data_IF_635426404783
#
_entry.id   IF_635426404783
#
_cell.length_a   1.000
_cell.length_b   1.000
_cell.length_c   1.000
_cell.angle_alpha   90.00
_cell.angle_beta   90.00
_cell.angle_gamma   90.00
#
_symmetry.space_group_name_H-M   'P 1'
#
loop_
_entity.id
_entity.type
_entity.pdbx_description
1 polymer ?
#
# COMPACT_ATOMS: atom_id res chain seq x y z
N UNK A 1 24.35 20.96 -75.71
CA UNK A 1 23.05 19.74 -75.61
C UNK A 1 23.24 19.66 -74.12
N UNK A 2 21.40 20.22 -73.74
CA UNK A 2 21.11 20.28 -72.73
C UNK A 2 20.31 19.06 -71.71
N UNK A 3 21.03 18.52 -70.97
CA UNK A 3 20.50 17.14 -70.27
C UNK A 3 19.56 17.70 -69.75
N UNK A 4 18.18 17.22 -70.11
CA UNK A 4 16.64 17.40 -69.19
C UNK A 4 16.52 16.34 -68.37
N UNK A 5 16.69 17.01 -66.94
CA UNK A 5 16.66 16.42 -65.60
C UNK A 5 14.97 15.92 -65.24
N UNK A 6 15.02 14.29 -65.44
CA UNK A 6 13.51 13.77 -65.40
C UNK A 6 13.19 14.10 -63.77
N UNK A 7 12.97 15.14 -63.47
CA UNK A 7 12.57 14.94 -61.63
C UNK A 7 10.92 13.78 -61.78
N UNK A 8 10.91 12.95 -60.99
CA UNK A 8 10.12 11.93 -61.35
C UNK A 8 9.76 11.91 -59.95
N UNK A 9 8.40 12.88 -59.24
CA UNK A 9 7.90 13.07 -58.40
C UNK A 9 7.33 12.08 -57.42
N UNK A 10 7.93 12.14 -56.41
CA UNK A 10 7.38 10.50 -55.73
C UNK A 10 6.06 11.09 -55.41
N UNK A 11 5.04 9.84 -55.29
CA UNK A 11 4.03 9.96 -55.28
C UNK A 11 3.77 9.54 -53.56
N UNK A 12 3.80 10.31 -52.38
CA UNK A 12 3.43 10.09 -51.24
C UNK A 12 2.24 8.82 -50.96
N UNK A 13 1.93 8.15 -50.93
CA UNK A 13 0.82 7.42 -50.00
C UNK A 13 -0.15 8.33 -49.47
N UNK A 14 -0.92 8.57 -50.35
CA UNK A 14 -2.38 8.93 -49.89
C UNK A 14 -2.84 8.31 -48.36
N UNK A 15 -1.91 9.14 -47.25
CA UNK A 15 -2.75 8.73 -45.40
C UNK A 15 -4.28 9.07 -45.70
N UNK A 16 -4.54 7.67 -45.38
CA UNK A 16 -6.03 8.57 -44.98
C UNK A 16 -6.69 7.80 -43.31
N UNK A 17 -6.86 8.88 -43.04
CA UNK A 17 -7.05 8.86 -41.35
C UNK A 17 -8.46 8.44 -40.96
N UNK A 18 -9.46 8.01 -41.87
CA UNK A 18 -10.92 7.43 -41.47
C UNK A 18 -10.72 6.74 -42.57
N UNK A 19 -11.82 5.60 -42.74
CA UNK A 19 -12.78 4.95 -43.45
C UNK A 19 -14.11 4.78 -42.78
N UNK A 20 -14.81 4.86 -43.78
CA UNK A 20 -16.79 4.28 -43.22
C UNK A 20 -16.89 3.29 -43.34
N UNK A 21 -17.21 2.42 -42.67
CA UNK A 21 -17.57 0.92 -41.97
C UNK A 21 -18.84 1.12 -41.27
N UNK A 22 -19.25 -0.17 -41.68
CA UNK A 22 -21.16 -0.36 -41.11
C UNK A 22 -20.05 -0.58 -39.48
N UNK A 23 -21.30 -0.77 -38.49
CA UNK A 23 -20.57 -1.32 -37.11
C UNK A 23 -21.92 -1.40 -36.55
N UNK A 24 -22.25 -2.64 -36.01
CA UNK A 24 -22.62 -3.02 -35.12
C UNK A 24 -23.45 -1.87 -33.58
N UNK A 25 -24.47 -1.54 -33.28
CA UNK A 25 -24.46 -0.65 -32.32
C UNK A 25 -25.69 -1.48 -31.50
N UNK A 26 -25.28 -1.52 -30.42
CA UNK A 26 -26.52 -1.97 -29.29
C UNK A 26 -27.98 -1.29 -29.54
N UNK A 27 -28.55 -1.83 -29.58
CA UNK A 27 -30.19 -1.44 -29.59
C UNK A 27 -30.24 -0.55 -28.17
N UNK A 28 -31.58 -0.19 -28.19
CA UNK A 28 -32.12 0.43 -26.78
C UNK A 28 -32.35 -0.32 -26.09
N UNK A 29 -32.76 -1.75 -25.89
CA UNK A 29 -32.62 -2.38 -24.83
C UNK A 29 -31.16 -3.16 -24.33
N UNK A 30 -30.45 -3.31 -25.81
CA UNK A 30 -28.70 -3.50 -25.32
C UNK A 30 -28.08 -2.84 -24.72
N UNK A 31 -28.30 -0.82 -25.04
CA UNK A 31 -27.82 0.38 -24.13
C UNK A 31 -28.12 -0.07 -22.47
N UNK A 32 -29.82 -0.23 -22.61
CA UNK A 32 -30.43 -0.63 -20.95
C UNK A 32 -29.59 -1.12 -20.14
N UNK A 33 -29.20 -2.84 -21.00
CA UNK A 33 -29.11 -4.11 -20.00
C UNK A 33 -26.97 -3.23 -20.09
N UNK A 34 -26.46 -2.74 -21.13
CA UNK A 34 -24.85 -2.26 -20.72
C UNK A 34 -25.30 -1.41 -19.67
N UNK A 35 -25.22 -0.46 -19.54
CA UNK A 35 -25.77 0.79 -18.29
C UNK A 35 -26.22 -0.12 -17.24
N UNK A 36 -27.11 -0.75 -16.82
CA UNK A 36 -27.53 -1.74 -15.49
C UNK A 36 -26.21 -2.42 -15.11
N UNK A 37 -25.57 -3.29 -16.29
CA UNK A 37 -24.29 -3.77 -16.09
C UNK A 37 -23.19 -2.88 -15.47
N UNK A 38 -23.19 -1.59 -16.28
CA UNK A 38 -21.91 -0.73 -15.58
C UNK A 38 -22.23 -0.58 -13.90
N UNK A 39 -23.51 0.10 -14.14
CA UNK A 39 -23.81 0.81 -12.92
C UNK A 39 -24.00 -0.27 -11.66
N UNK A 40 -23.97 -1.55 -11.67
CA UNK A 40 -23.71 -2.94 -11.01
C UNK A 40 -22.35 -2.89 -10.82
N UNK A 41 -21.37 -2.49 -12.00
CA UNK A 41 -20.23 -3.14 -11.43
C UNK A 41 -19.83 -1.73 -10.96
N UNK A 42 -19.88 -0.82 -10.94
CA UNK A 42 -19.49 0.45 -10.21
C UNK A 42 -19.14 0.39 -8.98
N UNK A 43 -21.39 -0.01 -8.56
CA UNK A 43 -21.59 -0.03 -7.36
C UNK A 43 -20.73 -1.54 -6.59
N UNK A 44 -20.95 -2.25 -7.47
CA UNK A 44 -19.58 -3.45 -6.62
C UNK A 44 -18.47 -2.72 -6.29
N UNK A 45 -18.06 -2.41 -7.07
CA UNK A 45 -16.42 -2.13 -6.85
C UNK A 45 -16.07 -0.75 -5.83
N UNK A 46 -17.14 0.11 -5.95
CA UNK A 46 -17.19 0.72 -4.92
C UNK A 46 -17.24 0.50 -3.31
N UNK A 47 -18.39 -0.14 -3.19
CA UNK A 47 -18.58 -1.41 -1.70
C UNK A 47 -17.95 -2.37 -1.56
N UNK A 48 -16.86 -2.54 -2.67
CA UNK A 48 -16.00 -3.61 -2.05
C UNK A 48 -14.49 -3.57 -2.24
N UNK A 49 -14.06 -2.47 -2.23
CA UNK A 49 -12.93 -2.44 -2.70
C UNK A 49 -12.01 -1.89 -1.43
N UNK A 50 -12.88 -0.95 -0.87
CA UNK A 50 -12.07 -0.68 0.58
C UNK A 50 -12.01 -1.39 1.36
N UNK A 51 -12.98 -2.39 1.69
CA UNK A 51 -12.64 -3.67 2.84
C UNK A 51 -11.96 -4.53 1.88
N UNK A 52 -11.57 -4.81 0.79
CA UNK A 52 -10.26 -5.17 0.41
C UNK A 52 -9.23 -4.61 0.52
N UNK A 53 -9.00 -3.80 0.40
CA UNK A 53 -7.76 -2.78 0.75
C UNK A 53 -7.49 -2.71 2.30
N UNK A 54 -8.59 -2.70 2.90
CA UNK A 54 -8.54 -2.57 4.51
C UNK A 54 -8.67 -3.78 5.31
N UNK A 55 -8.11 -4.99 5.01
CA UNK A 55 -7.58 -6.22 5.43
C UNK A 55 -7.53 -6.39 6.38
N UNK A 56 -8.25 -7.01 7.77
CA UNK A 56 -7.33 -7.56 8.58
C UNK A 56 -7.82 -9.00 9.08
N UNK A 57 -6.58 -9.34 8.91
CA UNK A 57 -6.88 -11.03 9.07
C UNK A 57 -5.38 -11.25 10.31
N UNK A 58 -5.39 -11.54 11.50
CA UNK A 58 -4.63 -11.46 12.47
C UNK A 58 -4.41 -12.91 13.11
N UNK A 59 -2.89 -13.10 13.24
CA UNK A 59 -2.65 -13.92 14.18
C UNK A 59 -2.89 -14.39 15.31
N UNK A 60 -3.33 -14.98 15.92
CA UNK A 60 -3.77 -15.15 17.60
C UNK A 60 -2.32 -15.41 18.17
N UNK A 61 -1.84 -16.49 17.96
CA UNK A 61 -0.62 -16.65 18.39
C UNK A 61 1.08 -15.90 18.11
N UNK A 62 0.79 -14.91 17.20
CA UNK A 62 1.90 -13.68 16.97
C UNK A 62 2.01 -13.55 18.30
N UNK A 63 4.02 -13.06 18.28
CA UNK A 63 4.69 -12.99 18.99
C UNK A 63 4.88 -11.62 19.02
N UNK A 64 5.05 -11.15 17.83
CA UNK A 64 5.61 -9.78 17.49
C UNK A 64 4.11 -8.79 17.07
N UNK A 65 4.24 -7.74 17.80
CA UNK A 65 3.41 -6.76 16.71
C UNK A 65 3.88 -5.78 15.91
N UNK A 66 4.16 -6.09 14.46
CA UNK A 66 4.92 -4.97 13.86
C UNK A 66 4.36 -3.71 13.63
N UNK A 67 4.62 -2.28 13.70
CA UNK A 67 3.97 -1.40 13.36
C UNK A 67 4.61 -0.82 12.26
N UNK A 68 3.61 -0.06 11.32
CA UNK A 68 4.40 0.81 10.47
C UNK A 68 4.89 2.14 11.13
N UNK A 69 5.62 2.78 10.64
CA UNK A 69 6.37 4.25 11.92
C UNK A 69 5.25 4.98 11.47
N UNK A 70 5.14 5.39 10.17
CA UNK A 70 4.59 6.77 9.14
C UNK A 70 3.05 6.86 9.57
N UNK A 71 2.37 5.94 10.52
CA UNK A 71 1.04 5.99 11.32
C UNK A 71 0.80 7.29 12.00
N UNK A 72 -0.65 7.93 11.86
CA UNK A 72 -1.11 8.94 12.53
C UNK A 72 -1.05 8.10 13.90
N UNK A 73 -1.17 9.48 14.89
CA UNK A 73 -1.06 9.19 16.23
C UNK A 73 -1.69 8.60 17.02
N UNK A 74 -3.56 8.75 16.25
CA UNK A 74 -4.99 7.97 16.66
C UNK A 74 -4.60 6.62 16.11
N UNK A 75 -3.84 6.18 15.39
CA UNK A 75 -3.28 4.70 14.67
C UNK A 75 -2.29 4.36 15.59
N UNK A 76 -1.42 4.71 16.23
CA UNK A 76 -0.24 4.17 16.89
C UNK A 76 -0.99 4.25 18.25
N UNK A 77 -1.84 4.83 18.55
CA UNK A 77 -3.16 4.78 19.80
C UNK A 77 -3.62 3.32 19.82
N UNK A 78 -4.44 2.96 18.37
CA UNK A 78 -5.34 1.78 18.11
C UNK A 78 -4.29 0.37 18.29
N UNK A 79 -2.59 0.88 17.68
CA UNK A 79 -1.60 -0.51 18.04
C UNK A 79 -1.19 -0.47 19.34
N UNK A 80 -1.08 0.39 20.21
CA UNK A 80 -1.11 0.38 21.43
C UNK A 80 -2.02 -0.55 22.31
N UNK A 81 -3.75 -0.09 21.26
CA UNK A 81 -4.68 -1.23 21.84
C UNK A 81 -4.55 -2.33 22.15
N UNK A 82 -4.14 -2.96 20.74
CA UNK A 82 -3.93 -4.18 20.02
C UNK A 82 -3.07 -4.83 21.10
N UNK A 83 -1.66 -3.87 21.24
CA UNK A 83 -0.47 -4.87 21.88
C UNK A 83 -0.97 -4.93 22.96
N UNK A 84 -2.01 -4.13 24.08
CA UNK A 84 -2.50 -4.67 24.96
C UNK A 84 -3.36 -5.54 25.79
N UNK A 85 -4.18 -5.72 24.08
CA UNK A 85 -5.22 -6.64 24.33
C UNK A 85 -5.03 -8.25 23.68
N UNK A 86 -3.52 -8.31 23.16
CA UNK A 86 -3.06 -9.30 22.50
C UNK A 86 -1.88 -9.93 23.65
N UNK A 87 -1.24 -10.98 23.13
CA UNK A 87 -0.43 -11.65 23.81
C UNK A 87 1.02 -11.68 23.47
N UNK A 88 1.22 -10.34 22.61
CA UNK A 88 2.38 -9.92 21.90
C UNK A 88 3.29 -9.83 22.85
N UNK A 89 4.54 -9.98 22.61
CA UNK A 89 5.98 -9.96 23.78
C UNK A 89 6.80 -8.54 23.84
N UNK A 90 6.73 -7.98 22.25
CA UNK A 90 6.84 -6.57 21.92
C UNK A 90 6.52 -5.84 20.88
N UNK A 91 6.54 -4.92 21.05
CA UNK A 91 6.17 -3.66 19.42
C UNK A 91 7.53 -3.51 18.84
N UNK A 92 7.55 -3.60 17.52
CA UNK A 92 8.55 -3.68 16.36
C UNK A 92 7.95 -2.64 15.75
N UNK A 93 8.52 -1.22 15.99
CA UNK A 93 8.28 0.08 14.70
C UNK A 93 9.50 -0.02 13.43
N UNK A 94 8.53 -0.11 12.45
CA UNK A 94 9.65 0.06 11.40
C UNK A 94 9.42 1.25 10.53
N UNK A 95 10.29 2.02 9.61
CA UNK A 95 10.46 2.52 8.79
C UNK A 95 11.29 3.01 8.39
N UNK A 96 11.23 4.28 7.03
CA UNK A 96 12.60 5.14 6.35
C UNK A 96 12.74 5.96 7.24
N UNK A 97 13.47 6.81 6.34
CA UNK A 97 13.97 8.01 6.88
C UNK A 97 13.18 9.12 7.11
N UNK A 98 12.89 10.33 7.62
CA UNK A 98 12.18 11.41 7.42
C UNK A 98 11.93 12.28 6.07
N UNK A 99 10.84 12.42 5.96
CA UNK A 99 10.94 13.12 4.28
C UNK A 99 11.10 14.41 4.63
N UNK A 100 10.51 14.60 5.74
CA UNK A 100 10.20 16.42 6.48
C UNK A 100 10.51 16.30 7.60
N UNK A 101 10.30 17.62 8.54
CA UNK A 101 10.41 17.60 9.93
C UNK A 101 11.99 17.29 10.33
N UNK A 102 12.72 17.15 9.53
CA UNK A 102 14.26 16.32 10.09
C UNK A 102 14.72 17.72 11.08
N UNK A 103 14.75 18.88 10.71
CA UNK A 103 15.24 20.21 11.31
C UNK A 103 14.66 20.81 12.62
N UNK A 104 13.59 19.79 13.17
CA UNK A 104 12.40 20.24 14.28
C UNK A 104 12.57 18.95 15.11
N UNK A 105 13.19 17.53 14.90
CA UNK A 105 13.26 16.79 15.87
C UNK A 105 14.38 16.14 15.37
N UNK A 106 14.83 15.29 16.47
CA UNK A 106 15.96 14.53 17.10
C UNK A 106 15.93 13.29 16.83
N UNK A 107 14.72 12.59 16.31
CA UNK A 107 14.37 11.60 15.50
C UNK A 107 14.53 11.71 13.44
N UNK A 108 15.74 10.39 13.05
CA UNK A 108 15.75 10.34 12.15
C UNK A 108 15.11 9.37 10.50
N UNK A 109 14.20 8.86 11.17
CA UNK A 109 13.00 7.68 10.71
C UNK A 109 11.71 7.68 11.39
N UNK A 110 10.96 7.23 10.71
CA UNK A 110 9.20 6.72 11.01
C UNK A 110 9.47 5.65 11.88
N UNK A 111 10.33 4.88 11.76
CA UNK A 111 10.02 3.79 12.97
C UNK A 111 10.79 4.68 14.27
N UNK A 112 11.58 5.45 14.40
CA UNK A 112 11.70 6.23 15.90
C UNK A 112 11.11 6.81 16.43
N UNK A 113 10.34 7.59 15.61
CA UNK A 113 9.41 8.78 15.84
C UNK A 113 8.00 8.05 16.33
N UNK A 114 7.54 6.71 15.36
CA UNK A 114 7.01 5.82 16.06
C UNK A 114 6.68 5.28 17.36
N UNK A 115 8.19 5.24 17.34
CA UNK A 115 8.71 4.74 18.68
C UNK A 115 8.60 5.42 20.19
N UNK A 116 9.13 6.38 19.76
CA UNK A 116 9.26 7.85 20.41
C UNK A 116 7.40 8.26 20.60
N UNK A 117 6.66 7.63 20.00
CA UNK A 117 5.35 8.39 20.05
C UNK A 117 4.85 7.39 20.86
N UNK A 118 4.65 5.77 20.80
CA UNK A 118 4.39 5.04 21.62
C UNK A 118 4.73 5.00 23.27
N UNK A 119 6.27 4.67 23.35
CA UNK A 119 6.77 5.44 24.69
C UNK A 119 6.18 6.83 25.60
N UNK A 120 5.68 7.43 25.04
CA UNK A 120 4.40 8.99 25.61
C UNK A 120 3.60 8.33 25.96
N UNK A 121 3.14 7.33 25.06
CA UNK A 121 1.55 6.91 25.15
C UNK A 121 1.40 5.98 26.46
N UNK A 122 2.80 5.29 26.54
CA UNK A 122 2.84 4.57 28.20
C UNK A 122 3.36 3.10 27.82
N UNK A 123 4.35 2.56 26.77
CA UNK A 123 4.53 1.31 26.68
C UNK A 123 5.88 1.48 27.23
N UNK A 124 6.40 0.75 27.45
CA UNK A 124 7.37 0.40 28.57
C UNK A 124 8.69 -0.12 27.59
N UNK A 125 9.77 0.94 27.81
CA UNK A 125 10.95 0.68 26.64
C UNK A 125 11.32 -0.79 26.49
N UNK A 126 11.21 -1.88 27.42
CA UNK A 126 11.89 -3.14 27.16
C UNK A 126 10.76 -4.14 26.44
N UNK A 127 9.72 -3.40 25.72
CA UNK A 127 8.86 -3.95 24.84
C UNK A 127 8.96 -3.34 23.33
N UNK A 128 9.41 -2.41 23.22
CA UNK A 128 9.91 -1.63 22.04
C UNK A 128 11.08 -1.59 21.22
N UNK A 129 11.29 -2.21 20.38
CA UNK A 129 12.26 -2.16 19.93
C UNK A 129 12.29 -0.93 18.31
N UNK A 130 12.83 -0.18 17.84
CA UNK A 130 12.76 0.51 16.69
C UNK A 130 13.79 0.00 15.31
N UNK A 131 13.19 -0.35 14.63
CA UNK A 131 14.23 -0.50 13.34
C UNK A 131 13.95 0.07 11.99
N UNK A 132 15.00 1.07 11.82
CA UNK A 132 15.11 2.40 10.59
C UNK A 132 15.30 1.43 9.70
N UNK A 133 14.88 1.83 8.38
CA UNK A 133 14.96 1.22 6.88
C UNK A 133 15.74 2.81 6.37
N UNK A 134 16.73 2.60 5.40
CA UNK A 134 17.45 3.29 4.92
C UNK A 134 16.09 3.55 4.17
N UNK A 135 16.71 5.41 3.15
CA UNK A 135 16.19 5.82 2.42
C UNK A 135 16.15 5.32 1.58
N UNK A 136 14.83 5.10 0.30
CA UNK A 136 15.09 4.55 -0.79
C UNK A 136 13.73 5.18 -1.94
N UNK A 137 13.68 5.51 -3.19
CA UNK A 137 12.95 6.49 -3.94
C UNK A 137 11.78 5.53 -4.14
N UNK A 138 11.74 3.71 -4.33
CA UNK A 138 11.37 3.23 -4.82
C UNK A 138 10.76 1.62 -3.52
N UNK A 139 9.81 1.31 -3.12
CA UNK A 139 9.86 0.24 -2.50
C UNK A 139 9.96 0.28 -0.87
N UNK A 140 9.19 1.39 -0.65
CA UNK A 140 9.66 1.78 1.09
C UNK A 140 9.46 0.99 2.04
N UNK A 141 7.42 0.29 1.50
CA UNK A 141 7.50 -1.00 2.66
C UNK A 141 8.37 -2.02 2.69
N UNK A 142 8.29 -2.69 0.95
CA UNK A 142 9.60 -3.40 0.70
C UNK A 142 10.77 -3.24 1.32
N UNK A 143 11.11 -2.43 1.83
CA UNK A 143 12.56 -1.84 2.47
C UNK A 143 12.76 -2.23 3.66
N UNK A 144 11.14 -1.41 4.36
CA UNK A 144 11.04 -1.72 5.40
C UNK A 144 10.58 -3.30 6.46
N UNK A 145 10.28 -3.94 5.30
CA UNK A 145 10.14 -5.42 5.53
C UNK A 145 11.46 -6.36 5.37
N UNK A 146 12.44 -5.95 4.72
CA UNK A 146 13.93 -6.55 4.41
C UNK A 146 14.68 -6.32 5.49
N UNK A 147 14.61 -4.69 6.20
CA UNK A 147 15.21 -4.17 6.85
C UNK A 147 14.87 -5.05 8.31
N UNK A 148 13.42 -5.46 8.93
CA UNK A 148 13.24 -5.92 9.84
C UNK A 148 13.56 -7.25 9.70
N UNK A 149 13.47 -8.20 8.67
CA UNK A 149 13.91 -9.23 8.48
C UNK A 149 15.28 -9.69 8.88
N UNK A 150 15.87 -8.73 8.45
CA UNK A 150 17.48 -8.03 8.84
C UNK A 150 18.27 -7.80 10.22
N UNK A 151 17.30 -7.47 10.85
CA UNK A 151 17.27 -6.94 12.06
C UNK A 151 16.67 -8.47 12.99
N UNK A 152 15.67 -9.17 12.21
CA UNK A 152 15.47 -10.20 13.07
C UNK A 152 16.24 -11.25 12.93
N UNK A 153 16.98 -11.57 12.24
CA UNK A 153 17.98 -12.37 11.90
C UNK A 153 19.03 -12.35 13.03
N UNK A 154 19.63 -11.13 13.46
CA UNK A 154 20.02 -10.76 14.04
C UNK A 154 19.91 -10.70 15.83
N UNK A 155 18.80 -10.92 16.05
CA UNK A 155 18.08 -10.74 17.75
C UNK A 155 18.05 -12.11 17.87
N UNK A 156 18.25 -12.23 19.58
CA UNK A 156 17.44 -13.46 19.34
C UNK A 156 15.85 -13.96 19.58
N UNK A 157 15.24 -13.56 18.91
CA UNK A 157 13.94 -13.71 18.96
C UNK A 157 13.90 -14.62 17.31
N UNK A 158 12.88 -16.09 17.50
CA UNK A 158 12.63 -16.30 16.72
C UNK A 158 10.63 -16.79 16.43
N UNK A 159 10.41 -15.79 16.01
CA UNK A 159 8.96 -15.89 16.24
C UNK A 159 8.08 -16.38 14.63
N UNK A 160 7.46 -17.54 14.97
CA UNK A 160 6.68 -18.36 14.41
C UNK A 160 5.76 -17.55 13.50
N UNK A 161 5.52 -16.15 14.09
CA UNK A 161 4.48 -15.56 13.16
C UNK A 161 4.12 -14.36 14.13
N UNK A 162 3.84 -13.22 13.56
CA UNK A 162 4.01 -11.82 13.49
C UNK A 162 2.65 -11.21 13.06
N UNK A 163 2.17 -10.14 13.56
CA UNK A 163 0.92 -9.08 13.13
C UNK A 163 1.78 -7.84 12.61
N UNK A 164 1.38 -7.85 11.51
CA UNK A 164 1.55 -6.16 11.04
C UNK A 164 0.33 -5.52 11.30
N UNK A 165 0.53 -4.45 12.02
CA UNK A 165 0.05 -2.93 11.99
C UNK A 165 0.09 -2.24 10.89
N UNK A 166 -0.87 -1.35 9.88
CA UNK A 166 -0.56 -0.68 8.73
C UNK A 166 -1.75 -0.21 8.94
N UNK A 167 -1.68 1.04 8.26
CA UNK A 167 -2.56 1.81 7.74
C UNK A 167 -4.09 1.41 6.87
N UNK A 168 -5.25 1.87 7.77
CA UNK A 168 -6.58 1.16 6.71
C UNK A 168 -6.49 0.85 5.17
N UNK A 169 -6.74 1.39 3.67
CA UNK A 169 -6.83 0.88 2.76
C UNK A 169 -4.56 0.41 2.33
N UNK A 170 -3.87 1.13 2.90
CA UNK A 170 -2.43 0.40 2.39
C UNK A 170 -1.72 -0.64 3.08
N UNK A 171 -2.60 -1.07 4.15
CA UNK A 171 -2.62 -2.66 4.98
C UNK A 171 -2.62 -3.95 3.96
N UNK A 172 -3.12 -3.97 2.91
CA UNK A 172 -2.98 -4.68 1.59
C UNK A 172 -1.50 -4.68 1.14
N UNK A 173 -0.99 -3.82 0.59
CA UNK A 173 0.17 -3.59 -0.17
C UNK A 173 0.44 -3.96 0.93
N UNK A 174 0.90 -3.57 2.20
CA UNK A 174 2.16 -3.82 3.17
C UNK A 174 1.95 -5.22 3.22
N UNK A 175 0.76 -5.87 3.73
CA UNK A 175 0.96 -7.20 3.93
C UNK A 175 1.68 -8.08 2.92
N UNK A 176 0.99 -7.65 1.52
CA UNK A 176 2.12 -8.53 0.24
C UNK A 176 3.36 -8.44 0.44
N UNK A 177 3.48 -7.41 1.04
CA UNK A 177 5.56 -7.65 0.80
C UNK A 177 6.00 -7.62 1.89
N UNK A 178 5.23 -7.18 2.98
CA UNK A 178 5.99 -8.23 4.48
C UNK A 178 5.77 -9.58 4.11
N UNK A 179 5.18 -10.59 3.32
CA UNK A 179 4.74 -12.12 3.14
C UNK A 179 5.84 -12.26 2.27
N UNK A 180 6.03 -11.51 1.45
CA UNK A 180 7.07 -12.08 0.18
C UNK A 180 8.57 -11.40 0.67
N UNK A 181 8.90 -11.05 1.91
CA UNK A 181 10.12 -11.33 2.62
C UNK A 181 10.25 -12.41 3.62
N UNK A 182 8.84 -12.65 4.04
CA UNK A 182 9.62 -13.76 5.43
C UNK A 182 8.59 -14.85 5.36
N UNK A 183 8.18 -15.18 4.75
CA UNK A 183 7.48 -16.46 4.01
C UNK A 183 8.47 -17.41 3.19
N UNK A 184 8.36 -18.80 3.99
CA UNK A 184 7.76 -19.58 4.29
C UNK A 184 8.29 -19.19 6.03
N UNK A 185 8.94 -18.77 5.95
CA UNK A 185 9.55 -18.99 7.36
C UNK A 185 9.05 -18.35 8.39
N UNK A 186 8.38 -17.20 8.34
CA UNK A 186 7.20 -16.76 9.33
C UNK A 186 6.52 -16.39 9.11
N UNK A 187 5.19 -16.68 9.80
CA UNK A 187 3.38 -15.95 9.00
C UNK A 187 3.30 -15.12 9.63
N UNK A 188 3.24 -14.14 8.67
CA UNK A 188 2.46 -12.91 8.72
C UNK A 188 0.79 -12.71 8.64
N UNK A 189 0.26 -12.83 9.75
CA UNK A 189 -0.90 -11.70 10.40
C UNK A 189 -0.87 -10.08 9.65
N UNK A 190 -2.05 -9.80 9.80
CA UNK A 190 -2.19 -8.20 9.35
C UNK A 190 -3.46 -7.84 9.80
N UNK A 191 -3.39 -6.25 10.30
CA UNK A 191 -4.50 -5.81 10.97
C UNK A 191 -4.27 -3.93 10.39
N UNK A 192 -5.83 -3.31 10.14
CA UNK A 192 -5.87 -2.28 9.66
C UNK A 192 -6.17 -1.25 10.29
N UNK A 193 -5.88 -0.68 10.75
CA UNK A 193 -6.05 0.77 11.49
C UNK A 193 -7.13 1.22 11.24
N UNK A 194 -8.05 1.19 11.87
CA UNK A 194 -9.47 2.03 11.68
C UNK A 194 -9.27 3.69 11.33
N UNK A 195 -9.32 4.63 10.03
CA UNK A 195 -9.25 5.45 9.54
C UNK A 195 -10.49 6.81 10.26
N UNK A 196 -9.57 7.74 10.97
CA UNK A 196 -10.31 8.83 11.48
C UNK A 196 -10.57 10.00 10.44
N UNK A 197 -10.10 9.74 8.87
CA UNK A 197 -10.32 10.54 8.03
C UNK A 197 -11.37 10.26 7.03
N UNK A 198 -12.30 9.62 7.19
CA UNK A 198 -13.24 9.45 6.20
C UNK A 198 -14.19 8.43 6.41
N UNK A 199 -15.64 8.31 5.72
CA UNK A 199 -16.26 7.14 6.26
C UNK A 199 -15.95 5.83 5.48
N UNK A 200 -15.28 4.76 5.75
CA UNK A 200 -15.28 3.54 4.97
C UNK A 200 -15.93 3.14 4.34
N UNK A 201 -17.40 3.03 4.95
CA UNK A 201 -18.40 2.60 3.77
C UNK A 201 -18.57 3.55 3.07
N UNK A 202 -18.59 4.97 2.92
CA UNK A 202 -18.61 6.17 1.69
C UNK A 202 -17.58 6.74 1.30
N UNK A 203 -16.74 6.04 1.34
CA UNK A 203 -14.97 7.07 1.28
C UNK A 203 -14.89 7.54 -0.04
N UNK A 204 -15.68 7.27 -1.16
CA UNK A 204 -16.04 8.42 -2.34
C UNK A 204 -16.84 9.14 -2.18
N UNK A 205 -17.39 9.89 -0.81
CA UNK A 205 -17.59 11.19 -0.67
C UNK A 205 -16.82 11.48 -0.21
N UNK A 206 -15.89 11.48 0.35
CA UNK A 206 -14.77 12.13 0.98
C UNK A 206 -13.36 12.69 0.13
N UNK A 207 -12.82 13.70 -0.57
CA UNK A 207 -11.69 13.40 -1.15
C UNK A 207 -10.28 12.82 -0.51
N UNK A 208 -10.15 12.53 1.10
CA UNK A 208 -9.31 11.53 1.27
C UNK A 208 -9.51 10.72 1.00
N UNK A 209 -10.37 9.50 1.15
CA UNK A 209 -11.27 8.58 0.85
C UNK A 209 -10.75 8.36 -0.56
N UNK A 210 -11.12 9.26 -1.41
CA UNK A 210 -10.97 8.88 -2.94
C UNK A 210 -10.04 8.21 -3.10
N UNK A 211 -8.73 10.02 -3.01
CA UNK A 211 -7.22 9.71 -3.54
C UNK A 211 -6.73 7.92 -2.99
N UNK A 212 -7.10 7.87 -1.35
CA UNK A 212 -6.28 6.80 -0.78
C UNK A 212 -7.04 4.91 -1.25
N UNK A 213 -7.44 4.71 -1.85
CA UNK A 213 -8.46 3.74 -1.75
C UNK A 213 -8.10 3.77 -3.70
N UNK A 214 -7.89 4.81 -4.44
CA UNK A 214 -7.51 4.42 -6.00
C UNK A 214 -6.06 4.57 -5.95
N UNK A 215 -5.83 5.48 -5.19
CA UNK A 215 -3.79 5.35 -5.26
C UNK A 215 -3.48 3.70 -4.47
N UNK A 216 -4.07 3.25 -3.51
CA UNK A 216 -3.51 1.78 -3.16
C UNK A 216 -4.02 0.89 -3.99
N UNK A 217 -5.01 0.84 -4.47
CA UNK A 217 -5.62 -0.34 -5.25
C UNK A 217 -4.72 -0.13 -6.27
N UNK A 218 -4.28 0.96 -7.35
CA UNK A 218 -3.35 0.99 -8.34
C UNK A 218 -1.89 0.65 -7.79
N UNK A 219 -1.24 1.23 -6.32
CA UNK A 219 -0.35 0.50 -5.87
C UNK A 219 -0.26 -0.80 -5.45
N UNK A 220 -1.17 -1.07 -4.87
CA UNK A 220 -1.46 -2.73 -4.64
C UNK A 220 -1.06 -3.24 -6.25
N UNK A 221 -1.84 -3.27 -7.06
CA UNK A 221 -1.63 -3.86 -8.82
C UNK A 221 -0.15 -4.26 -9.34
N UNK A 222 0.45 -2.73 -8.86
CA UNK A 222 1.84 -2.36 -9.40
C UNK A 222 2.81 -3.53 -8.42
N UNK A 223 2.34 -3.44 -6.89
CA UNK A 223 3.14 -4.21 -5.93
C UNK A 223 3.32 -5.76 -6.44
N UNK A 224 1.92 -6.21 -7.33
CA UNK A 224 1.85 -7.73 -7.73
C UNK A 224 2.76 -8.23 -8.42
N UNK A 225 2.92 -7.07 -9.44
CA UNK A 225 3.59 -7.82 -10.84
C UNK A 225 5.01 -7.05 -10.95
N UNK A 226 5.16 -6.21 -9.79
CA UNK A 226 6.90 -5.23 -10.67
C UNK A 226 7.36 -5.93 -9.90
N UNK A 227 9.17 -5.78 -9.73
CA UNK A 227 9.95 -6.74 -9.55
C UNK A 227 10.37 -5.73 -8.22
N UNK A 228 10.52 -6.09 -7.21
CA UNK A 228 11.02 -5.79 -5.52
C UNK A 228 12.13 -5.56 -5.15
N UNK A 229 13.53 -6.04 -5.99
CA UNK A 229 14.95 -6.36 -6.18
C UNK A 229 14.83 -4.53 -6.41
N UNK A 230 15.48 -4.03 -5.80
CA UNK A 230 16.36 -2.61 -5.60
C UNK A 230 17.71 -3.05 -5.68
#
# INVERSE_FOLDING_TARGET
MQKKQNRQRLKLPKIRLIKRQEMWLLTVQGWIIAIALMVALINFTITHIHPFLAVTSPIKSAELLVVEGWLPDYALQQALAEFKSGNYRQIITTGGTLEQGTYLTVYNSFADVAAATLKRLGLAPDKLVAVPAPYVIKDRSYTSAAEFSRWLSKSNLQPKSINLFSWDAHTRRSWLLFKKVLAPQIHVGVIAAKTQDYDPKKWWRYSQGVRTVIDEAIAYIYAQFFNWKA
#
